data_IF_107055707379
#
_entry.id   IF_107055707379
#
_cell.length_a   1.000
_cell.length_b   1.000
_cell.length_c   1.000
_cell.angle_alpha   90.00
_cell.angle_beta   90.00
_cell.angle_gamma   90.00
#
_symmetry.space_group_name_H-M   'P 1'
#
loop_
_entity.id
_entity.type
_entity.pdbx_description
1 polymer ?
#
# COMPACT_ATOMS: atom_id res chain seq x y z
N UNK A 1 68.52 9.32 -2.24
CA UNK A 1 68.69 10.32 -3.30
C UNK A 1 67.24 10.76 -3.90
N UNK A 2 66.52 11.58 -3.56
CA UNK A 2 66.91 12.76 -3.06
C UNK A 2 65.22 13.53 -3.07
N UNK A 3 64.61 14.03 -1.95
CA UNK A 3 63.65 15.26 -1.68
C UNK A 3 62.64 15.52 -2.76
N UNK A 4 61.81 15.28 -2.05
CA UNK A 4 60.93 16.59 -1.50
C UNK A 4 61.24 17.94 -1.91
N UNK A 5 60.34 19.08 -1.50
CA UNK A 5 59.20 18.86 -1.05
C UNK A 5 57.86 20.41 -1.24
N UNK A 6 56.75 20.46 -0.59
CA UNK A 6 55.93 21.56 -0.06
C UNK A 6 55.47 22.51 -1.31
N UNK A 7 54.40 23.08 -0.92
CA UNK A 7 53.58 23.71 0.15
C UNK A 7 52.14 24.09 -0.44
N UNK A 8 51.33 24.06 0.68
CA UNK A 8 49.83 25.14 0.85
C UNK A 8 50.34 26.35 0.89
N UNK A 9 49.84 27.36 0.61
CA UNK A 9 48.80 27.76 1.62
C UNK A 9 47.31 28.61 0.89
N UNK A 10 46.49 29.24 1.85
CA UNK A 10 46.19 29.28 2.88
C UNK A 10 44.91 30.06 2.94
N UNK A 11 44.25 29.92 3.99
CA UNK A 11 43.43 30.62 4.65
C UNK A 11 42.99 32.17 3.88
N UNK A 12 41.78 32.82 3.92
CA UNK A 12 41.33 33.88 4.01
C UNK A 12 39.74 33.92 4.63
N UNK A 13 39.12 34.06 5.91
CA UNK A 13 38.14 33.82 6.54
C UNK A 13 37.97 35.74 6.95
N UNK A 14 36.46 36.33 6.95
CA UNK A 14 36.24 37.23 7.44
C UNK A 14 34.74 37.89 5.98
N UNK A 15 34.01 38.68 6.42
CA UNK A 15 33.03 38.87 7.46
C UNK A 15 31.39 39.47 6.97
N UNK A 16 31.15 39.01 8.95
CA UNK A 16 29.61 39.80 8.75
C UNK A 16 29.30 41.24 8.78
N UNK A 17 28.25 41.67 8.33
CA UNK A 17 27.70 42.98 8.95
C UNK A 17 26.49 43.27 7.83
N UNK A 18 24.82 42.43 8.90
CA UNK A 18 24.33 43.71 9.50
C UNK A 18 23.47 44.86 9.31
N UNK A 19 22.09 44.27 9.74
CA UNK A 19 21.11 45.56 9.43
C UNK A 19 19.87 45.05 9.10
N UNK A 20 19.09 44.68 10.62
CA UNK A 20 17.81 45.08 11.01
C UNK A 20 16.63 46.00 10.66
N UNK A 21 15.51 45.99 9.88
CA UNK A 21 14.79 46.96 10.75
C UNK A 21 13.20 46.40 10.56
N UNK A 22 12.72 46.58 11.78
CA UNK A 22 11.11 46.68 11.85
C UNK A 22 10.66 47.79 10.97
N UNK A 23 8.94 47.63 10.72
CA UNK A 23 7.87 48.16 10.35
C UNK A 23 7.28 47.97 10.81
N UNK A 24 6.42 48.25 11.84
CA UNK A 24 4.73 47.79 12.17
C UNK A 24 3.97 48.80 11.52
N UNK A 25 2.54 48.10 12.30
CA UNK A 25 1.14 48.42 11.93
C UNK A 25 0.55 49.34 11.47
N UNK A 26 -0.59 49.09 10.71
CA UNK A 26 -1.71 49.90 10.93
C UNK A 26 -3.14 49.31 10.70
N UNK A 27 -3.86 48.80 11.54
CA UNK A 27 -5.17 48.04 11.24
C UNK A 27 -6.08 49.69 10.55
N UNK A 28 -6.77 49.52 9.83
CA UNK A 28 -8.62 49.69 10.41
C UNK A 28 -9.32 49.07 8.93
N UNK A 29 -10.57 49.44 9.95
CA UNK A 29 -12.21 48.65 9.55
C UNK A 29 -12.23 49.41 8.17
N UNK A 30 -13.61 48.12 7.93
CA UNK A 30 -14.69 48.83 7.18
C UNK A 30 -15.43 48.26 6.21
N UNK A 31 -16.52 47.40 7.09
CA UNK A 31 -17.88 46.70 6.48
C UNK A 31 -18.24 47.34 5.42
N UNK A 32 -18.88 45.96 5.38
CA UNK A 32 -20.36 46.42 3.82
C UNK A 32 -20.78 45.46 3.33
N UNK A 33 -21.54 45.56 3.38
CA UNK A 33 -23.04 44.19 3.39
C UNK A 33 -23.20 43.96 1.74
N UNK A 34 -23.52 42.35 1.66
CA UNK A 34 -24.78 41.90 1.07
C UNK A 34 -24.65 41.90 -0.12
N UNK A 35 -24.75 40.89 -1.11
CA UNK A 35 -25.51 40.64 -2.39
C UNK A 35 -25.06 39.50 -2.90
N UNK A 36 -25.91 38.25 -3.43
CA UNK A 36 -26.21 36.93 -4.01
C UNK A 36 -25.90 36.70 -5.14
N UNK A 37 -24.89 36.33 -5.78
CA UNK A 37 -24.39 35.85 -6.58
C UNK A 37 -24.20 34.37 -7.38
N UNK A 38 -25.42 33.32 -7.59
CA UNK A 38 -25.64 31.92 -7.86
C UNK A 38 -24.43 32.31 -8.91
N UNK A 39 -23.69 31.26 -9.19
CA UNK A 39 -22.83 30.40 -10.50
C UNK A 39 -21.80 29.68 -9.75
N UNK A 40 -22.81 27.94 -10.88
CA UNK A 40 -22.41 26.73 -10.14
C UNK A 40 -21.25 26.87 -11.25
N UNK A 41 -19.73 26.56 -11.29
CA UNK A 41 -18.74 25.70 -11.74
C UNK A 41 -18.49 24.49 -11.10
N UNK A 42 -18.30 23.62 -12.14
CA UNK A 42 -17.93 22.18 -11.55
C UNK A 42 -16.59 22.74 -10.95
N UNK A 43 -16.15 22.23 -10.40
CA UNK A 43 -14.73 21.94 -9.40
C UNK A 43 -14.30 20.24 -9.18
N UNK A 44 -13.55 19.89 -10.71
CA UNK A 44 -13.20 18.75 -10.82
C UNK A 44 -12.36 18.31 -9.32
N UNK A 45 -12.54 17.28 -8.76
CA UNK A 45 -11.90 17.14 -7.21
C UNK A 45 -11.03 16.27 -7.71
N UNK A 46 -9.44 17.00 -7.87
CA UNK A 46 -8.71 15.78 -7.69
C UNK A 46 -8.68 14.95 -6.29
N UNK A 47 -8.85 13.79 -6.23
CA UNK A 47 -9.03 13.04 -5.38
C UNK A 47 -7.72 12.39 -4.89
N UNK A 48 -6.65 12.80 -3.93
CA UNK A 48 -5.35 12.25 -3.77
C UNK A 48 -5.66 10.68 -3.73
N UNK A 49 -4.77 9.57 -3.91
CA UNK A 49 -4.93 7.83 -3.88
C UNK A 49 -4.38 7.54 -2.42
N UNK A 50 -5.60 7.57 -1.98
CA UNK A 50 -5.93 6.81 -0.58
C UNK A 50 -5.29 5.50 -0.89
N UNK A 51 -4.05 5.27 -0.11
CA UNK A 51 -4.11 3.78 0.52
C UNK A 51 -4.77 2.98 1.14
N UNK A 52 -5.95 2.38 0.60
CA UNK A 52 -6.94 1.71 1.08
C UNK A 52 -6.55 0.41 1.64
N UNK A 53 -5.91 0.58 2.91
CA UNK A 53 -5.80 -1.05 3.85
C UNK A 53 -7.13 -1.92 4.20
N UNK A 54 -7.80 -2.49 3.16
CA UNK A 54 -8.51 -3.28 3.69
C UNK A 54 -8.27 -4.41 3.91
N UNK A 55 -8.26 -4.21 5.55
CA UNK A 55 -8.63 -5.66 6.17
C UNK A 55 -9.83 -6.73 5.51
N UNK A 56 -8.84 -8.06 5.19
CA UNK A 56 -9.85 -9.06 5.04
C UNK A 56 -10.07 -10.32 6.59
N UNK A 57 -10.83 -10.01 6.70
CA UNK A 57 -11.31 -11.28 8.10
C UNK A 57 -11.22 -12.39 7.83
N UNK A 58 -9.69 -13.33 8.52
CA UNK A 58 -9.78 -14.09 8.55
C UNK A 58 -10.85 -15.43 8.30
N UNK A 59 -10.94 -16.66 7.65
CA UNK A 59 -12.10 -17.49 7.71
C UNK A 59 -12.64 -17.34 9.32
N UNK A 60 -13.70 -17.86 9.43
CA UNK A 60 -14.01 -17.90 10.68
C UNK A 60 -13.69 -19.88 11.61
N UNK A 61 -13.37 -19.69 12.98
CA UNK A 61 -13.34 -20.84 13.09
C UNK A 61 -15.59 -21.26 13.86
N UNK A 62 -15.16 -22.82 13.90
CA UNK A 62 -16.42 -23.41 13.81
C UNK A 62 -17.33 -22.97 14.87
N UNK A 63 -18.44 -22.15 15.04
CA UNK A 63 -18.92 -21.60 16.55
C UNK A 63 -19.28 -23.14 16.87
N UNK A 64 -19.25 -24.12 17.88
CA UNK A 64 -20.28 -24.55 18.73
C UNK A 64 -20.67 -23.59 19.26
N UNK A 65 -22.04 -23.31 18.88
CA UNK A 65 -23.43 -23.01 19.64
C UNK A 65 -23.83 -23.95 20.77
N UNK A 66 -23.67 -23.84 21.92
CA UNK A 66 -24.22 -23.99 22.51
C UNK A 66 -25.30 -23.55 22.99
N UNK A 67 -26.74 -23.60 22.99
CA UNK A 67 -28.20 -22.79 23.77
C UNK A 67 -27.66 -23.22 25.45
N UNK A 68 -27.38 -22.45 26.17
CA UNK A 68 -27.41 -22.30 27.58
C UNK A 68 -28.16 -21.22 27.73
N UNK A 69 -30.04 -21.72 28.76
CA UNK A 69 -30.59 -20.67 29.43
C UNK A 69 -29.57 -20.64 30.50
N UNK A 70 -30.12 -19.13 30.98
CA UNK A 70 -29.60 -18.36 32.34
C UNK A 70 -30.36 -19.08 33.59
N UNK A 71 -29.79 -19.52 34.27
CA UNK A 71 -29.99 -20.11 35.81
C UNK A 71 -29.72 -19.34 36.79
N UNK A 72 -30.83 -19.37 37.94
CA UNK A 72 -30.88 -18.45 39.08
C UNK A 72 -29.35 -18.75 39.99
N UNK A 73 -28.73 -17.62 40.53
CA UNK A 73 -27.97 -17.86 41.31
C UNK A 73 -28.03 -18.93 42.55
N UNK A 74 -27.52 -19.84 42.51
CA UNK A 74 -27.32 -21.25 43.24
C UNK A 74 -27.24 -20.70 45.05
N UNK A 75 -28.14 -21.18 46.10
CA UNK A 75 -28.06 -20.64 46.98
C UNK A 75 -26.71 -20.51 47.73
N UNK A 76 -26.16 -21.83 47.80
CA UNK A 76 -24.44 -22.20 48.10
C UNK A 76 -23.26 -21.30 46.91
N UNK A 77 -24.06 -20.48 46.35
CA UNK A 77 -22.71 -19.83 45.30
C UNK A 77 -21.90 -18.87 46.36
N UNK A 78 -22.26 -18.53 47.31
CA UNK A 78 -21.69 -18.22 47.90
C UNK A 78 -20.09 -18.52 48.29
N UNK A 79 -20.41 -20.21 48.71
CA UNK A 79 -19.21 -21.27 48.87
C UNK A 79 -18.29 -21.71 48.39
N UNK A 80 -19.23 -21.41 46.58
CA UNK A 80 -18.37 -22.15 45.37
C UNK A 80 -16.71 -21.37 45.74
N UNK A 81 -15.76 -21.96 44.95
CA UNK A 81 -14.66 -21.30 44.69
C UNK A 81 -15.06 -20.05 43.30
N UNK A 82 -14.14 -19.31 43.19
CA UNK A 82 -14.07 -17.85 42.55
C UNK A 82 -14.05 -18.45 41.06
N UNK A 83 -12.96 -19.50 40.77
CA UNK A 83 -12.98 -20.20 39.64
C UNK A 83 -13.98 -20.55 39.27
N UNK A 84 -15.31 -21.60 39.80
CA UNK A 84 -16.38 -21.67 39.85
C UNK A 84 -17.65 -20.92 39.38
N UNK A 85 -17.71 -19.98 40.08
CA UNK A 85 -18.68 -18.66 40.33
C UNK A 85 -18.63 -17.84 39.36
N UNK A 86 -17.53 -17.45 38.81
CA UNK A 86 -16.99 -16.24 37.74
C UNK A 86 -16.51 -17.13 36.41
N UNK A 87 -16.58 -18.52 36.35
CA UNK A 87 -16.13 -19.51 34.96
C UNK A 87 -16.93 -18.56 33.42
N UNK A 88 -15.61 -18.41 32.62
CA UNK A 88 -15.46 -17.72 31.39
C UNK A 88 -15.01 -18.46 30.39
N UNK A 89 -15.23 -17.92 29.02
CA UNK A 89 -14.23 -18.21 28.28
C UNK A 89 -14.31 -17.39 27.22
N UNK A 90 -13.36 -17.18 26.36
CA UNK A 90 -13.55 -16.66 25.12
C UNK A 90 -14.20 -17.69 23.77
N UNK A 91 -14.46 -16.88 22.83
CA UNK A 91 -15.18 -18.09 21.48
C UNK A 91 -13.71 -18.17 20.49
N UNK A 92 -12.23 -17.27 21.00
CA UNK A 92 -11.98 -17.73 19.82
C UNK A 92 -10.65 -17.47 21.17
N UNK A 93 -9.30 -17.81 20.92
CA UNK A 93 -7.70 -17.70 21.81
C UNK A 93 -6.53 -16.94 21.23
N UNK A 94 -7.32 -16.95 19.71
CA UNK A 94 -6.27 -16.66 19.02
C UNK A 94 -7.00 -15.26 17.83
N UNK A 95 -6.25 -14.68 17.63
CA UNK A 95 -6.78 -13.50 16.84
C UNK A 95 -5.64 -12.13 16.16
N UNK A 96 -6.26 -11.38 14.58
CA UNK A 96 -5.47 -10.74 14.58
C UNK A 96 -6.04 -9.25 15.26
N UNK A 97 -5.13 -8.40 15.39
CA UNK A 97 -5.44 -7.10 15.68
C UNK A 97 -6.57 -6.26 14.59
N UNK A 98 -7.38 -5.85 15.71
CA UNK A 98 -8.72 -5.68 14.53
C UNK A 98 -9.97 -6.44 14.91
N UNK A 99 -10.03 -7.94 15.14
CA UNK A 99 -10.53 -8.58 15.34
C UNK A 99 -11.51 -9.12 16.98
N UNK A 100 -13.32 -8.71 16.39
CA UNK A 100 -13.78 -8.90 17.23
C UNK A 100 -14.02 -10.25 18.05
N UNK A 101 -13.98 -10.28 18.93
CA UNK A 101 -13.68 -11.45 20.07
C UNK A 101 -14.79 -11.49 21.48
N UNK A 102 -15.66 -12.47 20.92
CA UNK A 102 -16.93 -12.69 22.31
C UNK A 102 -16.49 -13.54 23.42
N UNK A 103 -17.20 -12.76 24.43
CA UNK A 103 -16.81 -13.57 25.47
C UNK A 103 -17.95 -13.53 26.42
N UNK A 104 -17.74 -15.34 27.26
CA UNK A 104 -19.80 -15.85 27.65
C UNK A 104 -19.05 -16.03 28.72
N UNK A 105 -19.95 -16.01 30.32
CA UNK A 105 -19.82 -16.75 31.33
C UNK A 105 -20.26 -18.32 31.13
N UNK A 106 -19.36 -19.13 31.51
CA UNK A 106 -19.57 -20.67 31.46
C UNK A 106 -20.91 -20.93 31.87
N UNK A 107 -21.92 -20.49 32.84
CA UNK A 107 -23.27 -20.89 33.37
C UNK A 107 -23.77 -19.06 33.51
N UNK A 108 -24.31 -18.92 32.66
CA UNK A 108 -25.43 -17.44 32.69
C UNK A 108 -26.22 -17.68 33.74
N UNK A 109 -26.10 -16.52 34.54
CA UNK A 109 -26.74 -16.33 35.54
C UNK A 109 -27.99 -15.16 35.66
N UNK A 110 -28.48 -14.93 36.44
CA UNK A 110 -29.64 -14.11 37.40
C UNK A 110 -29.28 -13.34 38.17
N UNK A 111 -29.57 -12.10 38.81
CA UNK A 111 -30.00 -11.58 39.83
C UNK A 111 -27.98 -11.15 40.04
N UNK A 112 -27.30 -11.07 38.98
CA UNK A 112 -25.42 -10.47 38.90
C UNK A 112 -25.44 -9.72 38.44
N UNK A 113 -24.40 -8.61 38.69
CA UNK A 113 -23.80 -7.51 37.89
C UNK A 113 -22.09 -8.27 37.60
N UNK A 114 -22.22 -8.02 36.25
CA UNK A 114 -20.65 -8.38 35.89
C UNK A 114 -20.02 -7.40 35.41
N UNK A 115 -18.23 -7.12 35.87
CA UNK A 115 -17.55 -6.51 34.80
C UNK A 115 -16.14 -7.26 34.43
N UNK A 116 -16.38 -6.96 33.11
CA UNK A 116 -15.04 -7.51 32.41
C UNK A 116 -13.98 -6.84 32.89
N UNK A 117 -12.47 -7.19 32.38
CA UNK A 117 -11.55 -6.22 32.17
C UNK A 117 -10.97 -7.03 31.49
N UNK A 118 -10.56 -6.51 29.96
CA UNK A 118 -9.59 -7.37 29.04
C UNK A 118 -8.47 -7.04 28.83
N UNK A 119 -7.80 -6.37 30.06
CA UNK A 119 -5.97 -6.53 29.98
C UNK A 119 -5.52 -5.48 29.52
N UNK A 120 -5.99 -5.00 28.40
CA UNK A 120 -5.97 -3.69 27.56
C UNK A 120 -6.37 -1.88 28.31
N UNK A 121 -6.89 -2.12 29.44
CA UNK A 121 -7.54 -1.04 30.02
C UNK A 121 -8.83 -0.75 29.73
N UNK A 122 -9.44 -1.56 28.66
CA UNK A 122 -10.86 -1.26 28.72
C UNK A 122 -11.60 -2.45 29.51
N UNK A 123 -13.22 -1.69 29.40
CA UNK A 123 -14.30 -2.67 30.57
C UNK A 123 -15.38 -3.04 29.94
N UNK A 124 -16.23 -3.90 30.10
CA UNK A 124 -17.61 -3.80 29.87
C UNK A 124 -18.59 -4.39 31.18
N UNK A 125 -19.67 -3.82 31.38
CA UNK A 125 -20.50 -4.60 32.17
C UNK A 125 -21.95 -5.41 31.07
N UNK A 126 -21.74 -5.91 30.23
CA UNK A 126 -22.48 -6.62 29.59
C UNK A 126 -22.22 -8.38 29.80
N UNK A 127 -23.31 -9.07 30.16
CA UNK A 127 -23.04 -10.41 30.33
C UNK A 127 -22.60 -10.77 29.40
N UNK A 128 -22.75 -10.68 27.78
CA UNK A 128 -22.29 -11.48 26.82
C UNK A 128 -21.13 -10.54 25.97
N UNK A 129 -19.89 -9.94 26.32
CA UNK A 129 -19.69 -9.02 25.34
C UNK A 129 -18.38 -9.30 24.61
N UNK A 130 -18.61 -8.27 23.53
CA UNK A 130 -17.62 -8.57 22.58
C UNK A 130 -16.90 -7.34 22.68
N UNK A 131 -15.78 -7.12 21.97
CA UNK A 131 -14.39 -6.83 22.37
C UNK A 131 -13.43 -6.90 21.22
N UNK A 132 -12.92 -5.93 21.17
CA UNK A 132 -11.57 -5.47 19.69
C UNK A 132 -10.10 -5.03 20.52
N UNK A 133 -9.24 -5.63 20.18
CA UNK A 133 -8.20 -5.24 20.54
C UNK A 133 -7.61 -4.80 19.85
N UNK A 134 -6.79 -3.25 19.57
CA UNK A 134 -6.20 -2.24 19.21
C UNK A 134 -4.64 -2.78 19.25
N UNK A 135 -3.76 -3.92 19.98
CA UNK A 135 -2.44 -3.54 19.57
C UNK A 135 -2.72 -5.07 20.10
N UNK A 136 -1.06 -6.05 19.48
CA UNK A 136 -0.64 -7.25 19.30
C UNK A 136 -0.20 -7.56 20.99
N UNK A 137 -0.63 -8.35 20.96
CA UNK A 137 -0.04 -8.89 22.15
C UNK A 137 -1.01 -10.01 22.98
N UNK A 138 -0.60 -10.46 24.36
CA UNK A 138 -1.11 -11.64 24.94
C UNK A 138 -1.90 -10.94 26.13
N UNK A 139 -3.21 -10.99 26.96
CA UNK A 139 -4.08 -10.62 27.13
C UNK A 139 -4.68 -11.27 28.12
N UNK A 140 -4.43 -10.51 29.44
CA UNK A 140 -4.94 -11.46 30.53
C UNK A 140 -6.36 -11.14 30.94
N UNK A 141 -7.76 -11.96 31.29
CA UNK A 141 -9.15 -11.87 30.65
C UNK A 141 -9.40 -11.78 32.55
N UNK A 142 -10.30 -11.11 33.00
CA UNK A 142 -10.95 -10.86 34.13
C UNK A 142 -11.93 -10.75 34.38
N UNK A 143 -13.06 -11.40 34.48
CA UNK A 143 -14.32 -11.36 34.86
C UNK A 143 -14.53 -10.97 36.56
N UNK A 144 -15.56 -10.12 36.76
CA UNK A 144 -15.40 -10.10 37.95
C UNK A 144 -17.65 -9.78 38.34
N UNK A 145 -17.75 -10.87 39.42
CA UNK A 145 -19.64 -11.64 39.30
C UNK A 145 -19.46 -10.61 40.89
N UNK A 146 -20.77 -9.90 40.89
CA UNK A 146 -21.15 -9.43 42.27
C UNK A 146 -22.60 -10.08 42.24
N UNK A 147 -23.40 -10.26 43.13
CA UNK A 147 -24.32 -11.10 43.18
C UNK A 147 -25.53 -9.69 43.90
N UNK A 148 -26.50 -9.34 43.28
CA UNK A 148 -27.41 -7.72 43.54
C UNK A 148 -27.53 -8.11 44.83
N UNK A 149 -27.88 -9.49 45.49
CA UNK A 149 -28.98 -9.92 47.19
C UNK A 149 -28.22 -9.27 48.15
N UNK A 150 -26.74 -9.40 48.00
CA UNK A 150 -26.00 -9.02 48.98
C UNK A 150 -24.48 -8.42 49.00
N UNK A 151 -24.45 -7.95 47.72
CA UNK A 151 -23.20 -7.64 47.31
C UNK A 151 -22.17 -8.70 47.27
N UNK A 152 -21.85 -9.80 47.57
CA UNK A 152 -20.56 -10.93 47.59
C UNK A 152 -20.01 -10.80 46.14
N UNK A 153 -19.31 -10.44 45.56
CA UNK A 153 -17.80 -10.62 44.85
C UNK A 153 -17.51 -11.94 44.82
N UNK A 154 -17.47 -12.07 43.30
CA UNK A 154 -16.49 -13.05 43.01
C UNK A 154 -15.58 -12.82 41.89
N UNK A 155 -13.90 -13.07 41.25
CA UNK A 155 -14.08 -12.46 40.47
C UNK A 155 -12.38 -14.09 39.78
N UNK A 156 -12.52 -14.36 38.72
CA UNK A 156 -11.45 -14.86 38.31
C UNK A 156 -10.53 -14.03 36.63
N UNK A 157 -9.72 -14.28 37.28
CA UNK A 157 -8.35 -14.19 36.06
C UNK A 157 -8.10 -15.60 35.34
N UNK A 158 -8.13 -15.48 34.37
CA UNK A 158 -7.64 -16.13 33.27
C UNK A 158 -6.16 -15.86 32.48
N UNK A 159 -5.11 -16.15 32.80
CA UNK A 159 -3.68 -15.10 32.39
C UNK A 159 -3.70 -15.76 30.45
N UNK A 160 -3.15 -15.04 30.15
CA UNK A 160 -3.15 -15.51 28.22
C UNK A 160 -4.39 -16.00 27.93
N UNK A 161 -5.14 -15.58 27.98
CA UNK A 161 -6.41 -16.14 27.64
C UNK A 161 -6.73 -15.92 25.73
N UNK A 162 -6.41 -14.69 25.82
CA UNK A 162 -6.27 -14.74 24.68
C UNK A 162 -4.81 -13.72 23.52
N UNK A 163 -4.65 -14.23 22.87
CA UNK A 163 -3.39 -13.52 21.89
C UNK A 163 -3.29 -13.01 20.73
N UNK A 164 -3.18 -12.36 20.46
CA UNK A 164 -3.33 -10.76 19.69
C UNK A 164 -2.22 -10.61 18.50
N UNK A 165 -2.25 -10.96 17.23
CA UNK A 165 -1.10 -11.06 16.80
C UNK A 165 -1.19 -10.11 15.37
N UNK A 166 0.17 -9.12 15.11
CA UNK A 166 0.41 -7.86 14.48
C UNK A 166 -0.38 -8.57 12.99
N UNK A 167 -0.74 -7.59 12.10
CA UNK A 167 -1.21 -7.67 11.06
C UNK A 167 0.29 -6.91 10.11
N UNK A 168 0.70 -7.47 9.53
CA UNK A 168 1.80 -7.58 8.23
C UNK A 168 1.30 -6.07 7.58
N UNK A 169 2.11 -5.79 7.48
CA UNK A 169 2.16 -4.37 6.70
C UNK A 169 2.93 -4.72 4.86
N UNK A 170 1.62 -4.85 4.29
CA UNK A 170 1.69 -4.83 2.55
C UNK A 170 2.53 -3.70 1.97
N UNK A 171 3.32 -3.94 1.13
CA UNK A 171 3.82 -3.11 0.27
C UNK A 171 5.02 -3.40 -0.66
N UNK A 172 5.05 -2.80 -1.94
CA UNK A 172 5.35 -3.13 -3.19
C UNK A 172 5.81 -2.56 -3.88
N UNK A 173 7.13 -2.57 -4.65
CA UNK A 173 7.46 -1.75 -5.67
C UNK A 173 7.10 -2.22 -7.44
N UNK A 174 7.09 -1.40 -8.00
CA UNK A 174 7.18 -2.48 -10.28
C UNK A 174 8.39 -1.41 -10.64
N UNK A 175 8.38 -1.92 -11.82
CA UNK A 175 9.33 -1.46 -12.93
C UNK A 175 8.63 -2.23 -14.22
N UNK A 176 9.46 -1.65 -15.10
CA UNK A 176 8.41 -2.37 -16.48
C UNK A 176 10.05 -2.64 -17.20
N UNK A 177 10.60 -3.54 -17.18
CA UNK A 177 11.95 -3.66 -17.49
C UNK A 177 12.17 -4.02 -19.59
N UNK A 178 10.90 -4.29 -19.55
CA UNK A 178 11.07 -4.57 -21.08
C UNK A 178 9.51 -5.15 -21.85
N UNK A 179 9.51 -5.21 -23.14
CA UNK A 179 7.92 -5.89 -23.56
C UNK A 179 8.71 -7.44 -24.00
N UNK A 180 7.48 -8.50 -23.47
CA UNK A 180 7.53 -9.23 -24.38
C UNK A 180 6.54 -9.53 -25.42
N UNK A 181 7.37 -9.88 -26.44
CA UNK A 181 6.58 -9.96 -28.21
C UNK A 181 5.82 -8.90 -28.65
N UNK A 182 4.89 -8.68 -27.83
CA UNK A 182 3.43 -8.17 -28.01
C UNK A 182 2.97 -7.07 -26.60
N UNK A 183 3.29 -6.97 -25.70
CA UNK A 183 2.38 -6.45 -24.39
C UNK A 183 4.13 -6.57 -22.87
N UNK A 184 3.80 -5.46 -22.80
CA UNK A 184 4.61 -4.74 -21.56
C UNK A 184 4.56 -6.02 -20.70
N UNK A 185 5.97 -5.96 -19.80
CA UNK A 185 5.98 -7.05 -18.50
C UNK A 185 5.99 -5.89 -17.53
N UNK A 186 5.29 -6.29 -16.55
CA UNK A 186 5.64 -5.32 -15.32
C UNK A 186 6.44 -6.30 -14.19
N UNK A 187 7.25 -5.60 -13.31
CA UNK A 187 8.38 -6.53 -12.90
C UNK A 187 7.44 -5.74 -11.51
N UNK A 188 7.23 -6.89 -10.65
CA UNK A 188 6.71 -6.60 -9.30
C UNK A 188 7.63 -6.72 -7.89
N UNK A 189 8.21 -6.10 -7.27
CA UNK A 189 8.92 -6.80 -5.79
C UNK A 189 8.23 -5.90 -5.08
N UNK A 190 8.22 -7.44 -3.65
CA UNK A 190 7.46 -7.04 -2.68
C UNK A 190 8.33 -6.19 -1.68
N UNK A 191 7.98 -5.53 -0.63
CA UNK A 191 8.60 -4.62 0.03
C UNK A 191 7.34 -4.75 1.87
N UNK A 192 6.84 -5.63 1.84
CA UNK A 192 6.08 -6.12 2.95
C UNK A 192 7.16 -6.30 4.11
N UNK A 193 6.35 -5.90 5.28
CA UNK A 193 6.92 -6.27 6.40
C UNK A 193 5.86 -6.75 7.17
N UNK A 194 6.78 -7.96 8.51
CA UNK A 194 6.18 -8.79 9.20
C UNK A 194 5.23 -9.67 8.58
N UNK A 195 5.62 -9.84 7.45
CA UNK A 195 5.05 -11.25 6.12
C UNK A 195 5.50 -12.31 5.92
N UNK A 196 4.95 -13.46 6.12
CA UNK A 196 5.75 -15.21 5.85
C UNK A 196 5.47 -15.28 4.41
N UNK A 197 4.36 -14.60 4.19
CA UNK A 197 3.64 -15.42 2.12
C UNK A 197 3.49 -13.61 2.08
N UNK A 198 3.56 -13.52 0.63
CA UNK A 198 2.99 -12.86 -0.60
C UNK A 198 2.53 -13.35 -1.59
N UNK A 199 0.76 -12.71 -2.11
CA UNK A 199 0.15 -13.36 -3.07
C UNK A 199 0.00 -12.32 -3.90
N UNK A 200 0.51 -12.07 -5.16
CA UNK A 200 -0.01 -10.89 -6.27
C UNK A 200 -1.69 -11.15 -7.13
N UNK A 201 -2.03 -10.17 -6.94
CA UNK A 201 -3.79 -10.02 -7.73
C UNK A 201 -3.44 -9.11 -8.75
N UNK A 202 -3.79 -9.51 -9.95
CA UNK A 202 -3.87 -8.38 -11.24
C UNK A 202 -4.86 -8.44 -11.81
N UNK A 203 -5.66 -7.12 -11.97
CA UNK A 203 -7.18 -6.99 -12.42
C UNK A 203 -8.25 -8.30 -12.15
N UNK A 204 -7.80 -8.54 -10.16
CA UNK A 204 -8.86 -9.64 -9.89
C UNK A 204 -8.32 -11.13 -9.72
N UNK A 205 -7.75 -10.93 -11.16
CA UNK A 205 -6.63 -12.30 -11.02
C UNK A 205 -5.83 -12.90 -9.98
N UNK A 206 -5.61 -14.05 -9.44
CA UNK A 206 -4.88 -14.05 -8.83
C UNK A 206 -3.92 -15.00 -9.85
N UNK A 207 -2.51 -14.36 -9.81
CA UNK A 207 -1.58 -14.56 -10.16
C UNK A 207 -0.31 -15.27 -9.92
N UNK A 208 0.38 -14.99 -9.23
CA UNK A 208 1.88 -15.51 -8.40
C UNK A 208 1.69 -15.43 -7.10
N UNK A 209 2.59 -15.94 -6.50
CA UNK A 209 2.89 -16.27 -4.99
C UNK A 209 4.36 -15.82 -5.20
N UNK A 210 5.27 -14.91 -4.25
CA UNK A 210 6.76 -14.89 -4.23
C UNK A 210 7.09 -13.73 -3.55
N UNK A 211 8.05 -13.71 -3.60
CA UNK A 211 9.21 -12.30 -3.76
C UNK A 211 8.94 -11.25 -4.70
N UNK A 212 8.93 -11.66 -5.72
CA UNK A 212 8.98 -11.24 -7.24
C UNK A 212 7.61 -12.03 -7.97
N UNK A 213 7.51 -11.02 -8.65
CA UNK A 213 6.74 -11.70 -9.94
C UNK A 213 6.55 -10.83 -11.07
N UNK A 214 6.86 -11.55 -12.70
CA UNK A 214 6.92 -10.79 -13.85
C UNK A 214 5.42 -11.12 -14.55
N UNK A 215 4.70 -10.25 -14.75
CA UNK A 215 3.29 -9.84 -15.30
C UNK A 215 3.40 -9.17 -16.93
N UNK A 216 2.81 -10.01 -18.01
CA UNK A 216 2.45 -9.92 -19.41
C UNK A 216 1.33 -9.27 -18.92
N UNK A 217 1.40 -7.87 -19.49
CA UNK A 217 -0.13 -7.16 -18.83
C UNK A 217 -1.01 -7.22 -20.36
N UNK A 218 -2.24 -8.36 -21.07
CA UNK A 218 -2.32 -8.48 -22.54
C UNK A 218 -3.33 -7.05 -22.94
N UNK A 219 -3.31 -5.94 -22.26
CA UNK A 219 -4.12 -5.00 -22.70
C UNK A 219 -3.33 -3.72 -22.18
N UNK A 220 -3.43 -2.51 -23.27
CA UNK A 220 -3.54 -1.11 -22.34
C UNK A 220 -4.33 -0.57 -21.49
N UNK A 221 -3.90 0.48 -21.18
CA UNK A 221 -5.01 0.96 -20.23
C UNK A 221 -4.66 0.77 -18.14
N UNK A 222 -5.48 1.11 -18.05
CA UNK A 222 -5.17 1.22 -15.97
C UNK A 222 -5.77 -0.35 -16.24
N UNK A 223 -5.05 -0.88 -15.31
CA UNK A 223 -4.40 -2.51 -14.38
C UNK A 223 -4.62 -2.06 -12.77
N UNK A 224 -5.27 -2.59 -11.83
CA UNK A 224 -5.12 -3.21 -10.81
C UNK A 224 -4.20 -3.96 -10.54
N UNK A 225 -3.14 -3.63 -9.39
CA UNK A 225 -2.41 -4.37 -8.87
C UNK A 225 -2.44 -4.62 -7.25
N UNK A 226 -2.59 -5.52 -6.76
CA UNK A 226 -2.55 -5.85 -5.49
C UNK A 226 -1.49 -7.09 -4.94
N UNK A 227 -1.07 -6.43 -3.95
CA UNK A 227 -0.14 -7.69 -3.17
C UNK A 227 -0.70 -8.00 -1.75
N UNK A 228 -1.57 -9.39 -1.86
CA UNK A 228 -2.19 -9.56 -0.42
C UNK A 228 -0.99 -10.24 0.79
N UNK A 229 -0.13 -9.58 1.56
CA UNK A 229 0.64 -9.93 2.50
C UNK A 229 0.32 -11.12 3.67
N UNK A 230 1.35 -12.03 4.11
CA UNK A 230 0.07 -13.05 5.27
C UNK A 230 0.86 -13.09 6.01
N UNK A 231 0.90 -12.70 7.20
CA UNK A 231 1.81 -13.27 8.17
C UNK A 231 1.80 -14.62 8.98
N UNK A 232 3.10 -14.86 9.43
CA UNK A 232 3.14 -16.72 9.82
C UNK A 232 1.41 -17.37 10.77
N UNK A 233 1.08 -16.27 11.30
CA UNK A 233 -0.48 -16.35 11.68
C UNK A 233 -1.92 -16.21 11.22
N UNK A 234 -1.58 -15.91 9.70
CA UNK A 234 -2.61 -15.78 9.14
C UNK A 234 -3.38 -14.27 8.97
N UNK A 235 -2.85 -13.54 9.49
CA UNK A 235 -3.06 -12.16 9.61
C UNK A 235 -2.75 -11.47 7.88
N UNK A 236 -3.27 -10.70 7.22
CA UNK A 236 -2.99 -10.19 6.23
C UNK A 236 -3.84 -8.71 6.35
N UNK A 237 -2.68 -8.13 5.31
CA UNK A 237 -2.98 -7.01 4.71
C UNK A 237 -2.43 -6.82 3.06
N UNK A 238 -3.79 -5.85 2.47
CA UNK A 238 -3.68 -5.45 0.92
C UNK A 238 -2.92 -4.10 0.62
N UNK A 239 -1.46 -4.14 -0.32
CA UNK A 239 -1.43 -2.91 -1.07
C UNK A 239 -2.26 -2.90 -2.10
N UNK A 240 -2.70 -1.68 -2.85
CA UNK A 240 -3.30 -1.99 -4.21
C UNK A 240 -2.67 -0.75 -4.80
N UNK A 241 -2.07 -0.33 -5.95
CA UNK A 241 -1.96 0.74 -6.66
C UNK A 241 -2.30 0.26 -8.53
N UNK A 242 -2.90 1.20 -8.88
CA UNK A 242 -3.28 1.19 -9.83
C UNK A 242 -2.11 1.80 -11.05
N UNK A 243 -1.95 0.72 -12.09
CA UNK A 243 -0.76 0.94 -13.17
C UNK A 243 -1.29 1.43 -14.61
N UNK A 244 -1.11 2.43 -14.92
CA UNK A 244 -1.31 2.75 -16.38
C UNK A 244 -0.59 2.34 -17.17
N UNK A 245 -1.19 1.38 -17.91
CA UNK A 245 -0.43 0.82 -19.22
C UNK A 245 -0.53 2.11 -20.65
N UNK A 246 -0.19 2.97 -20.72
CA UNK A 246 -0.33 3.57 -21.95
C UNK A 246 -0.28 3.13 -23.17
N UNK A 247 -1.39 3.00 -23.70
CA UNK A 247 -1.56 3.38 -25.04
C UNK A 247 -1.43 4.55 -25.71
N UNK A 248 -0.65 5.04 -26.45
CA UNK A 248 -1.07 5.99 -27.35
C UNK A 248 -1.42 7.43 -26.93
N UNK A 249 -0.78 7.48 -25.66
CA UNK A 249 -1.03 8.63 -25.13
C UNK A 249 -0.11 9.74 -25.27
N UNK A 250 -0.98 11.26 -26.05
CA UNK A 250 -0.20 12.19 -26.68
C UNK A 250 1.63 11.87 -26.81
N UNK A 251 2.34 11.21 -26.43
CA UNK A 251 3.73 11.10 -26.82
C UNK A 251 3.83 10.04 -28.21
N UNK A 252 2.57 10.48 -29.09
CA UNK A 252 2.28 10.29 -30.47
C UNK A 252 3.60 9.08 -31.47
N UNK A 253 2.49 8.12 -31.49
CA UNK A 253 3.24 6.54 -31.75
C UNK A 253 3.48 7.01 -33.14
N UNK A 254 4.37 6.07 -33.69
CA UNK A 254 5.04 6.08 -35.22
C UNK A 254 4.48 7.21 -36.14
N UNK A 255 4.67 8.00 -36.61
CA UNK A 255 4.84 8.61 -38.32
C UNK A 255 5.73 7.66 -38.67
N UNK A 256 5.84 7.64 -40.12
CA UNK A 256 6.94 7.06 -41.22
C UNK A 256 7.97 7.06 -40.95
N UNK A 257 8.66 5.79 -40.38
CA UNK A 257 10.04 5.85 -39.93
C UNK A 257 11.18 4.86 -41.34
N UNK A 258 11.37 5.68 -41.94
CA UNK A 258 12.69 5.23 -43.24
C UNK A 258 13.91 6.00 -43.37
N UNK A 259 15.07 5.13 -42.31
CA UNK A 259 16.07 5.75 -42.24
C UNK A 259 17.04 5.43 -43.45
N UNK A 260 16.88 5.66 -44.78
CA UNK A 260 17.38 5.76 -46.02
C UNK A 260 18.21 7.03 -46.52
N UNK A 261 17.94 8.07 -45.36
CA UNK A 261 19.03 9.41 -45.60
C UNK A 261 18.59 9.87 -46.85
N UNK A 262 17.65 10.23 -46.89
CA UNK A 262 16.79 11.16 -47.91
C UNK A 262 16.54 12.63 -47.27
N UNK A 263 16.31 12.54 -45.85
CA UNK A 263 16.01 13.63 -45.02
C UNK A 263 14.80 13.38 -44.92
N UNK A 264 14.04 12.63 -45.11
CA UNK A 264 12.92 12.51 -44.67
C UNK A 264 12.39 11.04 -43.85
N UNK A 265 11.91 11.22 -42.60
CA UNK A 265 11.58 10.02 -41.88
C UNK A 265 12.64 9.73 -41.56
N UNK A 266 13.88 9.67 -41.77
CA UNK A 266 14.90 9.13 -41.33
C UNK A 266 14.98 8.98 -39.49
N UNK A 267 14.95 9.95 -38.72
CA UNK A 267 14.82 9.90 -37.19
C UNK A 267 13.24 9.27 -37.10
N UNK A 268 13.39 8.42 -35.86
CA UNK A 268 12.50 7.93 -34.78
C UNK A 268 12.31 8.90 -33.69
N UNK A 269 11.42 9.45 -33.25
CA UNK A 269 11.30 10.14 -31.77
C UNK A 269 9.52 10.33 -31.38
N UNK A 270 9.17 9.71 -30.60
CA UNK A 270 7.75 10.04 -29.90
C UNK A 270 7.81 11.27 -29.71
N UNK A 271 6.95 11.73 -30.33
CA UNK A 271 6.50 13.59 -30.41
C UNK A 271 7.09 14.03 -28.83
N UNK A 272 5.91 13.55 -27.51
CA UNK A 272 5.67 13.92 -26.79
C UNK A 272 7.10 13.62 -25.91
N UNK A 273 7.94 13.25 -26.11
CA UNK A 273 9.33 13.36 -25.36
C UNK A 273 9.68 14.59 -25.35
N UNK A 274 9.42 15.28 -26.58
CA UNK A 274 10.20 16.78 -26.32
C UNK A 274 9.57 17.75 -25.07
N UNK A 275 8.08 17.38 -24.98
CA UNK A 275 7.57 18.10 -24.11
C UNK A 275 7.51 17.66 -22.33
N UNK A 276 8.21 16.24 -22.35
CA UNK A 276 8.22 15.56 -21.25
C UNK A 276 8.98 16.34 -20.08
N UNK A 277 8.75 16.85 -19.08
CA UNK A 277 9.42 17.67 -18.13
C UNK A 277 9.73 16.58 -16.73
N UNK A 278 9.45 14.98 -17.18
CA UNK A 278 9.74 14.37 -16.01
C UNK A 278 10.74 13.64 -16.70
N UNK A 279 12.11 12.81 -15.64
CA UNK A 279 12.86 11.95 -16.14
C UNK A 279 12.27 10.31 -16.81
N UNK A 280 12.47 10.69 -17.94
CA UNK A 280 12.18 9.06 -18.51
C UNK A 280 13.36 8.11 -19.26
N UNK A 281 13.16 7.17 -19.19
CA UNK A 281 13.94 5.92 -19.89
C UNK A 281 13.47 5.40 -21.64
N UNK A 282 13.69 5.72 -22.50
CA UNK A 282 13.39 5.55 -24.06
C UNK A 282 14.30 4.52 -24.37
N UNK A 283 13.28 3.07 -24.81
CA UNK A 283 14.09 1.92 -25.47
C UNK A 283 13.61 1.84 -26.96
N UNK A 284 14.43 1.32 -27.91
CA UNK A 284 13.98 0.78 -28.82
C UNK A 284 14.42 -1.12 -28.77
N UNK A 285 13.90 -1.82 -29.22
CA UNK A 285 14.30 -3.20 -28.99
C UNK A 285 14.07 -4.24 -30.50
N UNK A 286 14.98 -5.17 -31.09
CA UNK A 286 14.73 -5.27 -31.90
C UNK A 286 13.76 -7.05 -31.81
N UNK A 287 12.91 -7.17 -32.39
CA UNK A 287 11.92 -8.63 -32.36
C UNK A 287 12.28 -9.63 -30.97
N UNK A 288 13.42 -9.73 -31.08
CA UNK A 288 14.06 -10.93 -30.03
C UNK A 288 14.66 -10.12 -28.58
N UNK A 289 14.15 -9.20 -28.57
CA UNK A 289 14.17 -7.99 -27.47
C UNK A 289 15.01 -7.94 -27.02
N UNK A 290 16.43 -7.64 -27.94
CA UNK A 290 17.96 -6.93 -27.78
C UNK A 290 17.64 -5.09 -28.04
N UNK A 291 17.78 -4.89 -26.99
CA UNK A 291 17.63 -3.12 -26.88
C UNK A 291 19.02 -2.30 -28.19
N UNK A 292 18.33 -1.84 -28.95
CA UNK A 292 18.76 -1.25 -30.22
C UNK A 292 19.32 0.08 -29.87
N UNK A 293 18.72 0.91 -29.06
CA UNK A 293 18.60 2.10 -28.96
C UNK A 293 18.04 2.11 -26.70
N UNK A 294 18.77 3.15 -26.82
CA UNK A 294 18.78 3.64 -24.97
C UNK A 294 19.10 4.85 -25.24
N UNK A 295 17.87 5.95 -24.31
CA UNK A 295 18.32 7.31 -23.92
C UNK A 295 17.57 7.56 -22.88
N UNK A 296 17.97 8.71 -21.75
CA UNK A 296 17.16 9.63 -21.38
C UNK A 296 16.91 10.83 -21.37
N UNK A 297 17.68 11.11 -22.67
CA UNK A 297 17.13 12.45 -23.25
C UNK A 297 16.54 12.26 -24.65
N UNK A 298 15.72 13.44 -24.86
CA UNK A 298 14.88 13.54 -26.16
C UNK A 298 15.40 13.66 -27.45
N UNK A 299 16.31 12.13 -27.89
CA UNK A 299 17.42 11.71 -28.78
C UNK A 299 17.08 10.86 -29.65
N UNK A 300 16.35 11.25 -31.07
CA UNK A 300 16.00 10.51 -31.85
C UNK A 300 17.16 9.48 -32.33
N UNK A 301 16.07 8.13 -32.39
CA UNK A 301 17.13 6.85 -33.37
C UNK A 301 17.07 7.31 -34.68
N UNK A 302 18.03 7.12 -35.27
CA UNK A 302 18.74 7.14 -36.43
C UNK A 302 18.53 5.60 -37.30
N UNK A 303 17.79 4.33 -37.09
CA UNK A 303 17.96 3.41 -37.59
C UNK A 303 19.36 2.47 -37.15
N UNK A 304 21.00 3.29 -36.82
CA UNK A 304 21.39 2.64 -36.21
C UNK A 304 21.62 1.42 -35.24
N UNK A 305 22.53 0.21 -35.90
CA UNK A 305 22.21 -1.09 -35.18
C UNK A 305 23.30 -0.78 -34.12
N UNK A 306 23.59 -1.74 -32.96
CA UNK A 306 24.50 -1.96 -32.48
C UNK A 306 25.40 -3.14 -33.07
N UNK A 307 25.37 -3.83 -33.71
CA UNK A 307 25.53 -4.94 -34.77
C UNK A 307 26.74 -4.25 -36.19
N UNK A 308 26.61 -2.79 -36.13
CA UNK A 308 26.83 -2.11 -37.48
C UNK A 308 25.43 -2.38 -38.39
N UNK A 309 25.44 -1.71 -39.14
CA UNK A 309 24.53 -0.66 -40.00
C UNK A 309 23.24 -0.02 -39.98
N UNK A 310 21.77 -0.39 -40.85
CA UNK A 310 20.79 0.15 -40.01
C UNK A 310 19.83 -0.72 -40.41
N UNK A 311 18.65 -0.61 -39.84
CA UNK A 311 17.54 -0.82 -39.69
C UNK A 311 17.12 -1.09 -41.47
N UNK A 312 17.07 -2.11 -41.76
CA UNK A 312 16.06 -2.43 -43.19
C UNK A 312 14.68 -2.44 -43.18
N UNK A 313 14.36 -1.99 -44.29
CA UNK A 313 12.31 -1.70 -44.92
C UNK A 313 12.25 -3.26 -44.37
N UNK A 314 10.89 -3.10 -43.85
CA UNK A 314 10.01 -4.09 -43.51
C UNK A 314 10.36 -4.57 -42.17
N UNK A 315 11.60 -4.84 -41.74
CA UNK A 315 12.41 -4.80 -40.27
C UNK A 315 11.51 -4.21 -38.74
N UNK A 316 10.81 -5.13 -38.28
CA UNK A 316 9.60 -4.29 -36.96
C UNK A 316 10.84 -4.24 -35.75
N UNK A 317 10.46 -3.49 -35.32
CA UNK A 317 11.11 -2.99 -33.67
C UNK A 317 9.85 -2.59 -32.61
N UNK A 318 10.10 -2.63 -31.55
CA UNK A 318 9.30 -2.88 -30.70
C UNK A 318 9.94 -1.08 -29.65
N UNK A 319 9.28 -0.11 -29.15
CA UNK A 319 9.63 1.16 -28.47
C UNK A 319 8.82 1.15 -27.04
N UNK A 320 9.76 2.07 -26.19
CA UNK A 320 9.11 1.81 -24.61
C UNK A 320 9.76 3.11 -24.32
N UNK A 321 8.67 3.77 -23.43
CA UNK A 321 9.02 4.66 -22.64
C UNK A 321 8.18 4.76 -21.13
N UNK A 322 9.26 4.71 -20.32
CA UNK A 322 9.35 4.53 -18.72
C UNK A 322 9.54 6.01 -18.23
N UNK A 323 8.65 6.70 -17.81
CA UNK A 323 8.24 8.31 -17.08
C UNK A 323 8.33 7.76 -15.79
N UNK A 324 9.42 8.97 -14.86
CA UNK A 324 9.29 8.68 -13.33
C UNK A 324 8.36 9.44 -13.31
N UNK A 325 6.92 9.38 -12.46
CA UNK A 325 5.68 10.74 -12.53
C UNK A 325 6.00 10.49 -11.07
N UNK A 326 5.14 11.96 -10.51
CA UNK A 326 5.06 11.94 -8.98
C UNK A 326 4.36 10.44 -8.50
N UNK A 327 3.11 9.81 -8.81
CA UNK A 327 2.70 8.92 -8.56
C UNK A 327 3.19 7.96 -9.11
N UNK A 328 4.34 7.68 -9.57
CA UNK A 328 4.92 6.34 -9.64
C UNK A 328 4.93 6.57 -11.30
N UNK A 329 6.22 5.38 -11.57
CA UNK A 329 6.10 5.03 -13.23
C UNK A 329 5.07 4.91 -14.03
N UNK A 330 4.89 5.74 -14.89
CA UNK A 330 4.52 5.57 -16.26
C UNK A 330 4.66 5.03 -17.54
N UNK A 331 4.22 4.22 -18.00
CA UNK A 331 4.79 3.41 -19.03
C UNK A 331 4.06 3.26 -20.08
N UNK A 332 4.63 3.81 -21.93
CA UNK A 332 3.63 4.01 -22.82
C UNK A 332 5.04 2.51 -24.23
N UNK A 333 4.07 2.03 -24.90
CA UNK A 333 5.12 1.56 -25.60
C UNK A 333 4.01 1.16 -27.09
N UNK A 334 4.43 0.54 -28.38
CA UNK A 334 4.05 0.65 -29.07
C UNK A 334 4.90 0.25 -30.31
N UNK A 335 4.41 -0.90 -31.45
CA UNK A 335 5.70 -1.21 -32.30
C UNK A 335 5.93 0.18 -33.36
N UNK A 336 6.75 -0.39 -33.60
CA UNK A 336 7.32 0.44 -34.95
C UNK A 336 8.25 -0.35 -36.29
N UNK A 337 7.63 -0.13 -37.38
CA UNK A 337 7.50 -0.87 -38.62
C UNK A 337 8.66 0.13 -39.44
N UNK A 338 9.61 0.03 -40.12
CA UNK A 338 10.48 0.51 -41.09
C UNK A 338 10.10 0.04 -42.56
N UNK A 339 9.52 1.56 -42.99
CA UNK A 339 9.26 1.74 -44.48
C UNK A 339 10.50 1.86 -45.35
#
# INVERSE_FOLDING_TARGET
MDEGPSEDPGFAESQEVGGAKRGEVDENMGGGTAEQGRAELAGADVSGAATETASIPASKPSSVRGDVSPVDVPADWAELPAAVAAAFAADIDAACVGTEIGFRMAKPMNDVRVLWNFGDGQFSNEASPQHVFDAPGTYDITLSVTRISDGLIRTRTIENLVTIHPIPRADFTWEVPAMSERNPVIRMRNRSRDASNATWIVDGETAKAGESADFELGRTGEHVVQLVASSPYGCQSVARHNIEVGSRFGIGGAGRFSPDGDGSYDRFLPRGLLQLEWPFVFRIQDKQGHIVFETTEPKAWDGSLPTGGRALPGSGFSWSIVVQGKAGPAYYADELLVE
#
